data_IF_785393219903
#
_entry.id   IF_785393219903
#
_cell.length_a   1.000
_cell.length_b   1.000
_cell.length_c   1.000
_cell.angle_alpha   90.00
_cell.angle_beta   90.00
_cell.angle_gamma   90.00
#
_symmetry.space_group_name_H-M   'P 1'
#
loop_
_entity.id
_entity.type
_entity.pdbx_description
1 polymer ?
#
# COMPACT_ATOMS: atom_id res chain seq x y z
N UNK A 1 -11.29 14.49 -7.33
CA UNK A 1 -11.96 14.06 -5.94
C UNK A 1 -10.05 13.88 -5.42
N UNK A 2 -10.54 13.61 -4.20
CA UNK A 2 -9.02 12.86 -3.22
C UNK A 2 -8.03 11.82 -4.18
N UNK A 3 -8.94 10.85 -4.56
CA UNK A 3 -8.11 9.91 -5.36
C UNK A 3 -7.87 10.17 -6.40
N UNK A 4 -8.43 10.87 -7.15
CA UNK A 4 -7.90 11.85 -8.88
C UNK A 4 -6.30 12.17 -8.29
N UNK A 5 -6.15 13.30 -7.45
CA UNK A 5 -4.77 13.60 -6.93
C UNK A 5 -3.74 13.11 -6.33
N UNK A 6 -4.38 11.93 -5.53
CA UNK A 6 -3.73 10.26 -5.55
C UNK A 6 -2.60 9.85 -6.40
N UNK A 7 -3.45 9.40 -7.46
CA UNK A 7 -3.20 8.88 -8.52
C UNK A 7 -2.57 9.29 -9.22
N UNK A 8 -2.66 10.91 -10.07
CA UNK A 8 -2.19 11.81 -10.68
C UNK A 8 -0.41 11.91 -9.79
N UNK A 9 -0.59 12.43 -8.67
CA UNK A 9 0.46 12.87 -7.60
C UNK A 9 1.22 11.90 -7.47
N UNK A 10 1.10 10.25 -7.59
CA UNK A 10 1.94 9.08 -7.58
C UNK A 10 2.38 8.71 -9.14
N UNK A 11 1.40 9.12 -10.18
CA UNK A 11 1.94 9.34 -11.52
C UNK A 11 3.24 10.22 -11.83
N UNK A 12 3.10 10.89 -11.31
CA UNK A 12 4.30 12.34 -11.40
C UNK A 12 5.24 11.93 -10.64
N UNK A 13 5.68 11.34 -9.39
CA UNK A 13 6.47 10.70 -9.10
C UNK A 13 6.90 9.77 -9.63
N UNK A 14 6.40 8.66 -10.03
CA UNK A 14 6.94 7.34 -10.70
C UNK A 14 7.57 8.38 -11.93
N UNK A 15 7.02 9.22 -13.17
CA UNK A 15 8.19 9.63 -14.26
C UNK A 15 9.41 10.58 -13.77
N UNK A 16 9.40 11.14 -12.41
CA UNK A 16 10.29 12.01 -11.98
C UNK A 16 11.40 10.92 -11.76
N UNK A 17 10.82 9.66 -11.05
CA UNK A 17 12.33 8.78 -9.99
C UNK A 17 12.36 7.48 -11.30
N UNK A 18 11.53 7.15 -12.86
CA UNK A 18 11.78 5.97 -13.33
C UNK A 18 13.52 6.02 -13.73
N UNK A 19 13.77 4.49 -13.48
CA UNK A 19 15.72 4.36 -13.92
C UNK A 19 15.53 3.35 -15.54
N UNK A 20 14.43 2.85 -15.36
CA UNK A 20 14.15 1.86 -16.33
C UNK A 20 12.88 1.08 -16.63
N UNK A 21 12.77 0.84 -17.28
CA UNK A 21 10.97 0.33 -18.30
C UNK A 21 10.61 -0.47 -17.48
N UNK A 22 9.56 -0.57 -16.40
CA UNK A 22 8.58 -1.61 -15.65
C UNK A 22 6.93 -1.10 -16.36
N UNK A 23 6.64 -1.81 -17.51
CA UNK A 23 5.61 -1.62 -18.14
C UNK A 23 4.05 -2.11 -17.45
N UNK A 24 4.46 -2.87 -16.20
CA UNK A 24 2.88 -2.79 -15.34
C UNK A 24 3.11 -2.10 -14.33
N UNK A 25 3.85 -0.69 -13.95
CA UNK A 25 3.92 0.26 -13.74
C UNK A 25 2.96 1.02 -14.29
N UNK A 26 3.21 1.44 -15.67
CA UNK A 26 2.03 2.38 -16.69
C UNK A 26 0.64 1.82 -16.71
N UNK A 27 0.95 0.12 -16.72
CA UNK A 27 -0.67 -0.28 -17.20
C UNK A 27 -1.65 -0.16 -15.83
N UNK A 28 -0.61 -0.29 -14.43
CA UNK A 28 -1.65 0.16 -13.02
C UNK A 28 -1.95 1.81 -13.43
N UNK A 29 -1.26 2.45 -13.44
CA UNK A 29 -1.29 4.00 -13.50
C UNK A 29 -2.69 4.32 -14.45
N UNK A 30 -2.81 3.53 -15.50
CA UNK A 30 -3.77 3.78 -16.58
C UNK A 30 -5.15 3.11 -15.92
N UNK A 31 -4.75 1.93 -15.30
CA UNK A 31 -5.89 0.92 -14.60
C UNK A 31 -6.56 2.43 -13.57
N UNK A 32 -5.68 2.62 -12.41
CA UNK A 32 -6.34 3.60 -11.19
C UNK A 32 -6.95 4.47 -11.76
N UNK A 33 -6.63 5.42 -12.67
CA UNK A 33 -7.34 6.43 -13.40
C UNK A 33 -8.67 5.92 -14.22
N UNK A 34 -8.59 4.84 -14.59
CA UNK A 34 -9.88 4.41 -15.63
C UNK A 34 -10.58 3.48 -14.87
N UNK A 35 -10.63 3.30 -13.39
CA UNK A 35 -11.57 2.89 -12.44
C UNK A 35 -11.87 3.04 -11.22
N UNK A 36 -11.41 4.82 -11.05
CA UNK A 36 -11.81 5.65 -9.56
C UNK A 36 -13.24 5.01 -9.43
N UNK A 37 -13.31 4.73 -8.07
CA UNK A 37 -14.26 4.42 -7.36
C UNK A 37 -15.24 5.63 -7.30
N UNK A 38 -16.29 5.32 -6.89
CA UNK A 38 -16.92 6.82 -6.05
C UNK A 38 -17.09 7.15 -4.63
N UNK A 39 -16.01 8.15 -3.87
CA UNK A 39 -15.78 8.13 -2.42
C UNK A 39 -16.40 8.08 -1.83
N UNK A 40 -16.51 7.71 -0.43
CA UNK A 40 -17.70 8.04 0.19
C UNK A 40 -17.16 9.07 1.50
N UNK A 41 -17.94 9.21 2.41
CA UNK A 41 -17.88 10.40 2.85
C UNK A 41 -16.29 10.48 3.66
N UNK A 42 -15.59 11.66 3.11
CA UNK A 42 -14.53 11.70 3.90
C UNK A 42 -14.14 11.67 5.33
N UNK A 43 -12.75 11.18 5.42
CA UNK A 43 -11.99 11.33 6.78
C UNK A 43 -11.20 11.90 7.24
N UNK A 44 -10.69 11.91 8.21
CA UNK A 44 -9.22 12.41 8.66
C UNK A 44 -8.26 10.69 8.24
N UNK A 45 -7.50 11.07 7.10
CA UNK A 45 -6.79 9.96 7.00
C UNK A 45 -4.97 9.77 6.93
N UNK A 46 -4.84 9.05 7.46
CA UNK A 46 -2.70 8.69 7.86
C UNK A 46 -2.15 8.99 6.81
N UNK A 47 -2.50 8.14 5.79
CA UNK A 47 -1.34 7.70 4.56
C UNK A 47 -0.39 6.90 4.38
N UNK A 48 -0.03 6.62 5.91
CA UNK A 48 1.11 5.70 6.58
C UNK A 48 0.67 4.84 7.94
N UNK A 49 -0.81 4.66 7.65
CA UNK A 49 -1.09 3.50 8.50
C UNK A 49 -0.92 2.17 8.79
N UNK A 50 0.44 1.54 9.56
CA UNK A 50 1.12 0.89 10.01
C UNK A 50 1.17 -0.08 11.13
N UNK A 51 1.64 -0.82 11.51
CA UNK A 51 2.25 -1.56 13.14
C UNK A 51 3.35 -0.80 13.68
N UNK A 52 4.61 -0.42 12.66
CA UNK A 52 5.59 -0.07 13.25
C UNK A 52 5.62 1.94 13.41
N UNK A 53 4.11 2.41 13.05
CA UNK A 53 3.98 3.63 13.44
C UNK A 53 2.68 3.76 14.53
N UNK A 54 2.37 2.77 15.46
CA UNK A 54 1.41 1.91 16.46
C UNK A 54 2.09 1.86 17.59
N UNK A 55 2.10 2.91 18.92
CA UNK A 55 2.42 2.09 20.33
C UNK A 55 1.29 1.47 21.31
N UNK A 56 1.83 -0.03 21.13
CA UNK A 56 1.01 -0.29 22.35
C UNK A 56 1.11 -0.35 23.89
N UNK A 57 0.11 -0.10 24.63
CA UNK A 57 0.43 -0.23 26.32
C UNK A 57 -0.40 -1.82 26.56
N UNK A 58 -0.64 -2.42 25.83
CA UNK A 58 -1.26 -3.74 26.21
C UNK A 58 -1.44 -4.51 24.34
N UNK A 59 -1.65 -5.71 24.18
CA UNK A 59 -1.49 -6.58 23.29
C UNK A 59 -2.99 -6.26 22.43
N UNK A 60 -3.87 -5.81 23.42
CA UNK A 60 -5.09 -5.11 23.41
C UNK A 60 -5.96 -3.81 23.12
N UNK A 61 -4.54 -3.13 23.32
CA UNK A 61 -4.93 -1.74 23.72
C UNK A 61 -3.76 -1.09 23.10
N UNK A 62 -3.92 0.17 22.15
CA UNK A 62 -3.24 1.33 21.24
C UNK A 62 -3.22 2.42 22.53
N UNK A 63 -1.77 2.25 22.41
CA UNK A 63 -1.99 3.85 23.59
C UNK A 63 -1.74 4.94 23.21
N UNK A 64 -0.74 5.14 21.18
CA UNK A 64 -0.74 5.95 20.42
C UNK A 64 -0.34 5.52 19.15
N UNK A 65 -0.77 6.46 18.32
CA UNK A 65 -0.66 6.29 17.05
C UNK A 65 0.44 7.63 16.16
N UNK A 66 1.81 7.25 15.62
CA UNK A 66 2.61 8.40 15.20
C UNK A 66 2.77 8.63 14.25
N UNK A 67 3.51 10.08 13.67
CA UNK A 67 4.54 9.99 12.22
C UNK A 67 2.96 10.92 11.47
N UNK A 68 2.03 11.48 12.01
CA UNK A 68 1.36 12.13 11.18
C UNK A 68 1.64 13.26 9.78
N UNK A 69 2.71 13.31 9.85
CA UNK A 69 2.95 14.34 8.88
C UNK A 69 2.88 14.35 7.29
N UNK A 70 2.19 12.88 6.97
CA UNK A 70 1.15 12.81 5.78
C UNK A 70 -0.21 12.94 5.83
N UNK A 71 -0.79 13.08 7.00
CA UNK A 71 -2.10 12.85 7.39
C UNK A 71 -2.22 14.24 6.39
N UNK A 72 -3.80 13.69 6.42
CA UNK A 72 -5.28 14.72 5.66
C UNK A 72 -6.43 14.63 5.58
N UNK A 73 -7.38 15.04 5.25
CA UNK A 73 -9.12 15.14 4.83
C UNK A 73 -9.08 14.24 3.39
N UNK A 74 -9.64 13.17 3.56
CA UNK A 74 -9.27 12.26 1.84
C UNK A 74 -10.56 10.70 2.28
N UNK A 75 -10.37 9.93 1.03
CA UNK A 75 -11.15 8.78 1.33
C UNK A 75 -10.67 7.81 2.48
N UNK A 76 -11.22 7.27 3.27
CA UNK A 76 -10.85 6.49 4.57
C UNK A 76 -9.92 5.29 3.63
N UNK A 77 -10.92 4.45 2.65
CA UNK A 77 -10.00 3.28 2.42
C UNK A 77 -8.86 3.20 1.75
N UNK A 78 -8.32 4.32 1.49
CA UNK A 78 -7.09 4.73 0.90
C UNK A 78 -5.99 4.24 1.86
N UNK A 79 -6.12 4.31 3.39
CA UNK A 79 -5.65 3.38 4.60
C UNK A 79 -6.05 1.90 4.65
N UNK A 80 -7.06 1.61 4.49
CA UNK A 80 -7.35 0.55 4.75
C UNK A 80 -6.25 -0.23 3.53
N UNK A 81 -6.39 -0.04 2.27
CA UNK A 81 -6.41 -0.47 0.98
C UNK A 81 -4.17 -0.43 1.32
N UNK A 82 -3.78 0.92 1.62
CA UNK A 82 -2.34 0.53 1.63
C UNK A 82 -2.13 -0.43 3.41
N UNK A 83 -2.85 0.09 4.10
CA UNK A 83 -2.79 -1.32 5.63
C UNK A 83 -2.31 -2.78 4.79
N UNK A 84 -3.31 -2.91 4.08
CA UNK A 84 -3.20 -4.26 3.42
C UNK A 84 -2.04 -4.89 2.55
N UNK A 85 -1.23 -3.85 1.94
CA UNK A 85 -0.53 -4.01 1.55
C UNK A 85 1.12 -4.08 2.41
N UNK A 86 0.82 -3.72 3.53
CA UNK A 86 1.86 -3.88 4.57
C UNK A 86 1.71 -4.68 5.30
N UNK A 87 0.45 -5.75 5.05
CA UNK A 87 0.28 -6.77 6.06
C UNK A 87 0.72 -8.61 5.24
N UNK A 88 2.00 -9.31 6.42
CA UNK A 88 1.44 -10.60 5.41
C UNK A 88 0.21 -11.50 6.14
N UNK A 89 -0.52 -12.08 5.30
CA UNK A 89 -1.82 -12.88 5.83
C UNK A 89 -1.23 -14.33 6.19
N UNK A 90 -1.35 -14.46 7.80
CA UNK A 90 -1.59 -15.94 7.75
C UNK A 90 -1.45 -16.77 6.63
N UNK A 91 -2.83 -16.90 6.25
CA UNK A 91 -3.16 -18.02 4.43
C UNK A 91 -2.42 -17.69 3.73
N UNK A 92 -1.77 -16.90 3.37
CA UNK A 92 -1.34 -16.45 2.13
C UNK A 92 -0.73 -17.08 1.31
N UNK A 93 -0.59 -18.36 0.66
CA UNK A 93 0.62 -18.83 0.21
C UNK A 93 2.16 -17.83 -0.75
N UNK A 94 2.41 -17.91 0.16
CA UNK A 94 3.92 -17.08 -0.32
C UNK A 94 4.00 -15.66 0.00
N UNK A 95 3.20 -15.32 0.74
CA UNK A 95 3.11 -13.01 1.47
C UNK A 95 3.75 -13.65 2.83
N UNK A 96 5.17 -13.89 2.01
CA UNK A 96 6.35 -14.44 3.60
C UNK A 96 7.68 -14.60 2.95
N UNK A 97 8.24 -13.80 1.90
CA UNK A 97 9.44 -14.68 1.70
C UNK A 97 10.58 -13.83 1.91
N UNK A 98 10.44 -13.08 3.00
CA UNK A 98 11.66 -13.03 3.86
C UNK A 98 12.37 -13.87 4.51
N UNK A 99 13.64 -13.89 4.90
CA UNK A 99 13.73 -15.05 5.99
C UNK A 99 13.65 -15.42 7.49
N UNK A 100 12.50 -14.03 7.65
CA UNK A 100 11.65 -13.82 8.81
C UNK A 100 10.02 -13.97 8.60
N UNK A 101 9.44 -14.90 8.96
CA UNK A 101 8.17 -14.66 8.42
C UNK A 101 7.88 -13.06 9.70
N UNK A 102 6.72 -12.21 8.66
CA UNK A 102 6.04 -11.59 9.31
C UNK A 102 5.09 -11.40 10.68
N UNK A 103 5.28 -10.29 11.59
CA UNK A 103 4.97 -10.89 12.65
C UNK A 103 3.37 -10.90 12.04
N UNK A 104 2.51 -10.73 11.42
CA UNK A 104 0.81 -10.43 11.12
C UNK A 104 0.82 -11.86 10.05
N UNK A 105 1.80 -12.56 9.65
CA UNK A 105 1.41 -14.19 9.36
C UNK A 105 1.47 -15.34 10.64
N UNK A 106 1.60 -14.88 11.63
CA UNK A 106 1.26 -15.55 12.63
C UNK A 106 -0.05 -16.32 13.31
N UNK A 107 -0.32 -17.57 13.54
CA UNK A 107 -1.18 -17.56 14.70
C UNK A 107 -2.05 -16.79 15.32
N UNK A 108 -3.29 -16.34 14.93
CA UNK A 108 -3.99 -15.59 15.90
C UNK A 108 -4.12 -14.07 15.25
N UNK A 109 -3.43 -13.90 14.33
CA UNK A 109 -3.52 -12.32 13.55
C UNK A 109 -4.99 -12.84 12.91
N UNK A 110 -5.80 -11.72 12.61
CA UNK A 110 -6.61 -11.82 11.29
C UNK A 110 -6.41 -12.53 10.20
N UNK A 111 -6.85 -12.82 9.11
CA UNK A 111 -6.82 -12.92 7.81
C UNK A 111 -7.20 -12.03 6.95
N UNK A 112 -7.23 -11.81 5.79
CA UNK A 112 -7.58 -10.75 5.02
C UNK A 112 -8.98 -9.96 5.36
N UNK A 113 -9.99 -11.54 4.71
CA UNK A 113 -11.18 -11.12 5.09
C UNK A 113 -12.15 -11.06 6.20
N UNK A 114 -11.29 -11.54 7.30
CA UNK A 114 -11.63 -11.16 8.82
C UNK A 114 -11.10 -9.48 9.11
N UNK A 115 -10.12 -9.21 8.92
CA UNK A 115 -9.79 -8.15 9.20
C UNK A 115 -10.92 -6.56 8.00
N UNK A 116 -11.37 -7.09 6.85
CA UNK A 116 -12.04 -6.56 5.93
C UNK A 116 -13.71 -5.97 6.88
N UNK A 117 -13.75 -7.50 7.16
CA UNK A 117 -15.34 -7.76 7.98
C UNK A 117 -15.45 -6.61 8.88
N UNK A 118 -14.36 -6.75 10.07
CA UNK A 118 -14.12 -6.35 11.38
C UNK A 118 -14.15 -4.85 11.07
N UNK A 119 -13.58 -4.15 9.78
CA UNK A 119 -13.49 -2.76 9.40
C UNK A 119 -14.73 -2.30 9.16
N UNK A 120 -15.12 -3.27 8.48
CA UNK A 120 -17.35 -3.01 7.66
C UNK A 120 -17.79 -2.88 9.04
N UNK A 121 -17.72 -3.38 9.87
CA UNK A 121 -18.74 -3.73 11.02
C UNK A 121 -18.50 -2.34 11.61
N UNK A 122 -17.21 -2.06 12.19
CA UNK A 122 -17.04 -1.21 13.00
C UNK A 122 -17.20 0.37 12.60
N UNK A 123 -17.15 0.45 11.03
CA UNK A 123 -17.11 2.34 10.74
C UNK A 123 -17.89 2.15 9.88
N UNK A 124 -19.55 0.90 9.58
CA UNK A 124 -20.20 0.74 8.88
C UNK A 124 -20.20 1.34 7.30
N UNK A 125 -18.80 1.12 6.89
CA UNK A 125 -18.28 1.43 5.51
C UNK A 125 -18.75 0.12 4.59
N UNK A 126 -18.95 0.45 3.13
CA UNK A 126 -18.62 -0.55 1.99
C UNK A 126 -17.60 -0.88 1.62
N UNK A 127 -16.53 -2.11 2.01
CA UNK A 127 -15.72 -2.44 1.62
C UNK A 127 -15.32 -2.93 0.53
N UNK A 128 -16.53 -3.34 -0.78
CA UNK A 128 -16.54 -4.12 -1.96
C UNK A 128 -16.08 -3.50 -3.05
N UNK A 129 -15.76 -2.22 -3.04
CA UNK A 129 -14.26 -1.72 -3.89
C UNK A 129 -12.74 -1.85 -3.02
N UNK A 130 -12.62 -2.74 -2.38
CA UNK A 130 -11.37 -2.48 -1.90
C UNK A 130 -10.16 -2.81 -2.39
N UNK A 131 -10.38 -3.46 -3.48
CA UNK A 131 -9.39 -3.93 -4.43
C UNK A 131 -8.51 -2.82 -5.33
N UNK A 132 -9.73 -1.53 -5.36
CA UNK A 132 -8.76 -0.66 -6.31
C UNK A 132 -8.04 -0.13 -5.35
N UNK A 133 -8.37 0.02 -4.10
CA UNK A 133 -7.47 0.92 -2.47
C UNK A 133 -6.18 0.03 -2.45
N UNK A 134 -6.20 -1.36 -2.84
CA UNK A 134 -4.72 -2.05 -3.01
C UNK A 134 -3.76 -1.81 -3.96
N UNK A 135 -4.81 -1.99 -5.28
CA UNK A 135 -3.49 -1.64 -6.20
C UNK A 135 -3.21 0.09 -5.99
N UNK A 136 -4.02 0.64 -5.62
CA UNK A 136 -3.38 2.03 -5.18
C UNK A 136 -2.03 2.05 -4.04
N UNK A 137 -2.32 1.20 -3.10
CA UNK A 137 -1.30 1.13 -1.99
C UNK A 137 -0.33 0.07 -2.38
N UNK A 138 -0.50 -0.54 -3.56
CA UNK A 138 0.94 -1.18 -4.20
C UNK A 138 1.51 -0.45 -5.07
N UNK A 139 0.77 0.72 -5.71
CA UNK A 139 1.24 1.54 -6.81
C UNK A 139 2.14 2.59 -5.97
N UNK A 140 1.52 3.20 -4.82
CA UNK A 140 1.59 3.87 -4.00
C UNK A 140 3.60 3.82 -3.34
N UNK A 141 3.15 2.38 -3.15
CA UNK A 141 4.56 1.18 -2.38
C UNK A 141 6.02 1.04 -3.74
N UNK A 142 5.57 1.11 -4.49
CA UNK A 142 6.15 0.84 -5.76
C UNK A 142 7.04 2.34 -5.80
N UNK A 143 6.07 3.00 -6.01
CA UNK A 143 6.77 4.26 -6.49
C UNK A 143 7.44 5.01 -5.11
N UNK A 144 7.22 4.70 -4.21
CA UNK A 144 8.24 5.08 -2.75
C UNK A 144 9.81 4.41 -2.96
N UNK A 145 9.65 2.97 -3.51
CA UNK A 145 10.87 2.17 -3.40
C UNK A 145 11.71 3.01 -4.86
N UNK A 146 10.99 3.09 -5.64
CA UNK A 146 11.77 3.73 -6.78
C UNK A 146 12.42 5.03 -6.63
N UNK A 147 11.68 6.01 -5.90
CA UNK A 147 12.55 7.34 -5.14
C UNK A 147 14.00 6.59 -4.81
N UNK A 148 13.70 5.87 -3.83
CA UNK A 148 14.64 5.60 -3.31
C UNK A 148 15.98 4.77 -3.68
N UNK A 149 15.71 3.59 -4.68
CA UNK A 149 16.46 2.79 -6.05
C UNK A 149 17.02 4.34 -6.71
N UNK A 150 16.18 5.04 -7.13
CA UNK A 150 16.51 6.32 -7.85
C UNK A 150 18.47 7.16 -7.56
N UNK A 151 17.88 7.21 -6.23
CA UNK A 151 18.80 7.76 -5.73
C UNK A 151 19.90 7.00 -5.43
N UNK A 152 19.80 5.90 -5.33
CA UNK A 152 20.92 4.91 -5.59
C UNK A 152 21.32 4.70 -6.38
N UNK A 153 20.88 4.61 -7.99
CA UNK A 153 21.65 4.46 -9.12
C UNK A 153 22.43 5.77 -9.23
N UNK A 154 22.31 6.93 -8.85
CA UNK A 154 22.71 8.01 -9.08
C UNK A 154 24.14 8.46 -8.26
N UNK A 155 24.04 7.37 -7.06
CA UNK A 155 25.34 7.81 -6.28
C UNK A 155 24.97 8.17 -5.33
N UNK A 156 23.78 9.14 -4.56
CA UNK A 156 23.60 9.79 -3.92
C UNK A 156 22.74 9.10 -2.53
N UNK A 157 23.22 7.48 -2.33
CA UNK A 157 23.04 7.22 -1.32
C UNK A 157 24.27 5.90 -1.44
N UNK A 158 24.75 5.27 -1.21
CA UNK A 158 25.56 4.13 -0.96
C UNK A 158 25.32 2.89 0.40
N UNK A 159 24.08 2.64 0.35
CA UNK A 159 23.66 1.75 1.21
C UNK A 159 23.29 0.85 0.70
N UNK A 160 23.82 -0.60 0.46
CA UNK A 160 23.66 -1.45 -0.36
C UNK A 160 22.37 -2.32 -0.06
N UNK A 161 21.59 -1.63 0.42
CA UNK A 161 20.21 -2.66 1.08
C UNK A 161 19.41 -2.33 -0.37
N UNK A 162 19.58 -0.83 -0.69
CA UNK A 162 18.93 -0.06 -1.20
C UNK A 162 18.79 -1.20 -3.29
N UNK A 163 20.08 -1.62 -3.43
CA UNK A 163 20.07 -2.59 -4.55
C UNK A 163 19.01 -2.88 -5.20
N UNK A 164 18.84 -3.77 -4.27
CA UNK A 164 17.17 -4.50 -4.60
C UNK A 164 15.93 -3.91 -4.72
N UNK A 165 15.76 -2.56 -4.47
CA UNK A 165 14.57 -2.07 -4.65
C UNK A 165 13.86 -2.09 -6.17
N UNK A 166 14.40 -2.02 -7.11
CA UNK A 166 14.09 -2.08 -8.61
C UNK A 166 13.44 -3.67 -8.70
N UNK A 167 14.08 -4.53 -8.03
CA UNK A 167 13.30 -5.91 -8.16
C UNK A 167 12.19 -6.13 -7.24
N UNK A 168 11.89 -4.90 -6.30
CA UNK A 168 10.81 -5.28 -5.65
C UNK A 168 9.78 -3.99 -5.76
N UNK A 169 10.57 -3.04 -6.65
CA UNK A 169 9.35 -2.32 -7.59
C UNK A 169 8.20 -2.98 -8.52
N UNK A 170 9.40 -3.98 -9.65
CA UNK A 170 8.71 -5.31 -10.54
C UNK A 170 7.79 -5.67 -10.14
N UNK A 171 8.09 -6.63 -8.48
CA UNK A 171 7.34 -7.50 -7.71
C UNK A 171 5.87 -6.98 -7.20
N UNK A 172 6.16 -5.78 -6.48
CA UNK A 172 5.01 -4.77 -6.59
C UNK A 172 3.78 -4.75 -7.60
N UNK A 173 4.71 -4.19 -9.07
CA UNK A 173 4.07 -3.93 -10.02
C UNK A 173 3.22 -5.68 -10.47
N UNK A 174 4.00 -6.43 -10.75
CA UNK A 174 3.34 -7.45 -11.22
C UNK A 174 2.09 -7.81 -10.31
N UNK A 175 2.22 -7.85 -8.80
CA UNK A 175 1.59 -8.41 -8.11
C UNK A 175 0.11 -7.52 -7.82
N UNK A 176 0.26 -6.18 -8.01
CA UNK A 176 -0.61 -5.17 -8.45
C UNK A 176 -1.63 -5.54 -9.82
N UNK A 177 -0.71 -5.77 -10.72
CA UNK A 177 -1.29 -5.72 -12.05
C UNK A 177 -2.48 -7.25 -11.84
N UNK A 178 -2.01 -8.10 -11.32
CA UNK A 178 -2.62 -9.47 -11.20
C UNK A 178 -4.05 -9.54 -10.14
N UNK A 179 -3.67 -8.28 -9.08
CA UNK A 179 -4.76 -7.92 -8.38
C UNK A 179 -6.19 -7.37 -9.09
N UNK A 180 -5.68 -6.39 -9.89
CA UNK A 180 -6.43 -5.60 -10.80
C UNK A 180 -7.38 -6.85 -12.44
N UNK A 181 -6.56 -7.26 -12.72
CA UNK A 181 -7.00 -8.47 -13.51
C UNK A 181 -8.03 -9.19 -13.04
N UNK A 182 -7.85 -9.64 -11.61
CA UNK A 182 -9.23 -10.43 -11.45
C UNK A 182 -10.38 -9.55 -10.81
N UNK A 183 -10.43 -8.37 -11.02
CA UNK A 183 -11.59 -7.60 -10.91
C UNK A 183 -11.88 -6.86 -11.80
N UNK A 184 -11.88 -7.33 -13.19
CA UNK A 184 -11.77 -6.98 -14.55
C UNK A 184 -12.85 -7.87 -14.78
#
# INVERSE_FOLDING_TARGET
GFLERQVQGWRDRWDRARTDEILDMDSIGDWLTRHLPHSPAPTLVHNDYKLDNVIFRSLKEVEAVLDWEMATVGDPLADVGLTLCYWAWADAAGAGRGPTPALTSRPGWYDREQFLERYSERSRRDVSGIVYYEVLGMFKLAVILQQIYYRFRRGQTRDERFREFGQQVAALARQAASLAERQA
#
